data_IF_019987133806
#
_entry.id   IF_019987133806
#
_cell.length_a   1.000
_cell.length_b   1.000
_cell.length_c   1.000
_cell.angle_alpha   90.00
_cell.angle_beta   90.00
_cell.angle_gamma   90.00
#
_symmetry.space_group_name_H-M   'P 1'
#
loop_
_entity.id
_entity.type
_entity.pdbx_description
1 polymer ?
#
# COMPACT_ATOMS: atom_id res chain seq x y z
N UNK A 1 -0.45 14.36 8.17
CA UNK A 1 -0.69 13.39 7.33
C UNK A 1 -0.89 11.58 7.28
N UNK A 2 -0.86 11.10 8.75
CA UNK A 2 -1.27 9.89 8.73
C UNK A 2 -2.66 9.23 8.57
N UNK A 3 -3.57 10.36 8.62
CA UNK A 3 -5.18 10.19 8.03
C UNK A 3 -5.06 10.25 6.75
N UNK A 4 -4.78 11.56 5.91
CA UNK A 4 -4.51 11.19 4.87
C UNK A 4 -3.90 9.90 3.87
N UNK A 5 -2.72 9.62 4.37
CA UNK A 5 -2.16 8.77 3.96
C UNK A 5 -3.02 7.30 4.00
N UNK A 6 -4.01 6.62 5.21
CA UNK A 6 -4.49 6.02 5.29
C UNK A 6 -5.63 5.82 4.73
N UNK A 7 -6.30 6.84 4.35
CA UNK A 7 -7.51 7.11 3.66
C UNK A 7 -6.92 6.58 2.28
N UNK A 8 -6.12 7.29 1.64
CA UNK A 8 -5.26 7.31 0.36
C UNK A 8 -5.29 5.66 0.06
N UNK A 9 -4.52 4.72 0.58
CA UNK A 9 -4.19 3.55 0.85
C UNK A 9 -5.35 2.35 0.85
N UNK A 10 -6.43 3.02 1.93
CA UNK A 10 -7.95 1.82 1.98
C UNK A 10 -8.64 2.26 0.26
N UNK A 11 -8.11 3.75 -0.03
CA UNK A 11 -9.07 3.90 -1.60
C UNK A 11 -8.57 3.43 -2.65
N UNK A 12 -7.17 2.88 -2.63
CA UNK A 12 -6.53 2.33 -3.79
C UNK A 12 -6.68 1.37 -3.25
N UNK A 13 -6.07 0.55 -2.66
CA UNK A 13 -6.16 -0.79 -2.36
C UNK A 13 -7.54 -1.85 -2.90
N UNK A 14 -8.88 -1.13 -2.16
CA UNK A 14 -10.17 -0.90 -3.09
C UNK A 14 -10.20 -0.82 -4.73
N UNK A 15 -9.60 0.28 -5.48
CA UNK A 15 -9.58 0.32 -6.66
C UNK A 15 -8.83 -1.23 -7.29
N UNK A 16 -7.75 -1.34 -6.43
CA UNK A 16 -6.73 -2.78 -7.19
C UNK A 16 -7.59 -3.76 -6.88
N UNK A 17 -8.09 -3.72 -5.73
CA UNK A 17 -9.01 -4.97 -5.93
C UNK A 17 -10.26 -5.21 -7.24
N UNK A 18 -10.78 -4.29 -6.57
CA UNK A 18 -11.84 -4.14 -7.92
C UNK A 18 -11.40 -4.83 -9.52
N UNK A 19 -10.09 -4.06 -9.78
CA UNK A 19 -9.34 -4.42 -10.72
C UNK A 19 -9.36 -5.76 -11.13
N UNK A 20 -8.70 -6.26 -10.22
CA UNK A 20 -8.18 -7.43 -10.53
C UNK A 20 -9.17 -8.45 -10.24
N UNK A 21 -10.42 -8.34 -9.62
CA UNK A 21 -11.18 -9.14 -9.75
C UNK A 21 -12.00 -9.05 -11.29
N UNK A 22 -12.13 -7.63 -12.03
CA UNK A 22 -12.06 -7.42 -12.86
C UNK A 22 -11.19 -8.29 -14.21
N UNK A 23 -10.13 -8.19 -13.67
CA UNK A 23 -9.21 -8.78 -14.90
C UNK A 23 -8.88 -10.51 -14.83
N UNK A 24 -9.48 -10.87 -13.66
CA UNK A 24 -9.63 -12.43 -12.91
C UNK A 24 -10.22 -12.80 -13.84
N UNK A 25 -12.00 -12.15 -13.81
CA UNK A 25 -13.29 -12.75 -13.98
C UNK A 25 -12.78 -12.68 -15.95
N UNK A 26 -12.72 -11.27 -16.25
CA UNK A 26 -12.10 -11.34 -17.90
C UNK A 26 -11.08 -12.24 -18.53
N UNK A 27 -10.35 -12.52 -18.05
CA UNK A 27 -9.22 -13.74 -17.95
C UNK A 27 -9.97 -14.86 -18.47
N UNK A 28 -10.70 -15.34 -17.42
CA UNK A 28 -11.74 -16.84 -17.35
C UNK A 28 -12.55 -16.71 -18.65
N UNK A 29 -13.30 -15.34 -18.54
CA UNK A 29 -14.34 -15.53 -19.70
C UNK A 29 -13.56 -15.87 -21.14
N UNK A 30 -12.38 -15.15 -21.38
CA UNK A 30 -11.51 -14.56 -22.52
C UNK A 30 -10.56 -16.24 -22.82
N UNK A 31 -10.45 -16.93 -21.85
CA UNK A 31 -9.62 -18.24 -22.09
C UNK A 31 -7.81 -17.67 -21.84
N UNK A 32 -7.61 -16.59 -21.61
CA UNK A 32 -6.36 -15.57 -21.09
C UNK A 32 -5.50 -16.33 -19.92
N UNK A 33 -5.15 -17.35 -19.75
CA UNK A 33 -4.21 -17.88 -18.67
C UNK A 33 -3.36 -17.15 -17.57
N UNK A 34 -2.52 -16.41 -19.01
CA UNK A 34 -1.77 -15.21 -18.42
C UNK A 34 -2.62 -13.63 -17.62
N UNK A 35 -4.07 -13.42 -17.66
CA UNK A 35 -4.86 -13.05 -17.34
C UNK A 35 -5.53 -13.46 -15.67
N UNK A 36 -5.37 -14.90 -15.90
CA UNK A 36 -6.07 -15.01 -14.65
C UNK A 36 -4.55 -15.05 -13.62
N UNK A 37 -3.55 -15.23 -14.20
CA UNK A 37 -2.41 -15.64 -13.32
C UNK A 37 -1.92 -14.30 -13.09
N UNK A 38 -2.38 -13.27 -13.56
CA UNK A 38 -1.82 -11.69 -13.16
C UNK A 38 -3.03 -11.26 -12.03
N UNK A 39 -3.61 -11.87 -12.28
CA UNK A 39 -5.27 -11.04 -11.79
C UNK A 39 -4.98 -11.24 -10.06
N UNK A 40 -4.08 -12.34 -9.86
CA UNK A 40 -3.31 -13.11 -8.57
C UNK A 40 -2.34 -11.63 -7.54
N UNK A 41 -1.46 -11.06 -8.91
CA UNK A 41 -0.46 -10.67 -7.92
C UNK A 41 -1.08 -9.07 -7.97
N UNK A 42 -2.22 -8.67 -8.31
CA UNK A 42 -2.96 -7.44 -7.91
C UNK A 42 -3.92 -7.61 -6.72
N UNK A 43 -4.06 -8.81 -6.85
CA UNK A 43 -5.35 -9.02 -5.52
C UNK A 43 -4.46 -8.84 -4.07
N UNK A 44 -3.10 -9.79 -4.22
CA UNK A 44 -2.32 -9.75 -3.30
C UNK A 44 -1.33 -8.19 -3.27
N UNK A 45 -1.58 -7.56 -3.58
CA UNK A 45 -1.12 -5.79 -3.67
C UNK A 45 -1.68 -5.17 -3.19
N UNK A 46 -3.44 -5.22 -3.68
CA UNK A 46 -4.57 -4.44 -3.72
C UNK A 46 -4.49 -4.74 -1.62
N UNK A 47 -4.72 -5.98 -1.51
CA UNK A 47 -5.30 -6.73 0.34
C UNK A 47 -4.07 -5.60 0.78
N UNK A 48 -2.85 -6.05 0.42
CA UNK A 48 -1.44 -5.47 1.08
C UNK A 48 -1.74 -3.81 1.91
N UNK A 49 -1.99 -3.07 0.34
CA UNK A 49 -2.92 -1.40 0.55
C UNK A 49 -3.77 -1.40 1.84
N UNK A 50 -4.68 -2.26 1.47
CA UNK A 50 -6.06 -2.52 2.30
C UNK A 50 -5.87 -2.02 4.13
N UNK A 51 -5.04 -3.30 3.89
CA UNK A 51 -4.33 -3.76 5.29
C UNK A 51 -3.45 -2.75 5.73
N UNK A 52 -2.33 -2.52 5.07
CA UNK A 52 -1.38 -1.20 5.69
C UNK A 52 -2.20 0.10 5.94
N UNK A 53 -3.45 0.08 5.10
CA UNK A 53 -4.14 1.67 4.97
C UNK A 53 -4.96 1.65 6.54
N UNK A 54 -5.44 0.56 6.61
CA UNK A 54 -6.08 0.72 8.19
C UNK A 54 -5.12 0.60 9.36
N UNK A 55 -4.02 0.07 9.19
CA UNK A 55 -3.22 0.27 10.10
C UNK A 55 -2.16 1.59 10.47
N UNK A 56 -2.35 2.53 9.05
CA UNK A 56 -2.12 4.33 8.89
C UNK A 56 -2.24 4.97 10.47
N UNK A 57 -3.97 4.67 10.85
CA UNK A 57 -3.60 5.18 11.71
C UNK A 57 -3.26 4.95 13.01
N UNK A 58 -3.39 3.78 13.85
CA UNK A 58 -3.32 3.47 14.82
C UNK A 58 -1.33 3.15 15.20
N UNK A 59 -1.13 2.73 13.97
CA UNK A 59 0.43 1.90 14.02
C UNK A 59 0.90 2.43 12.43
N UNK A 60 1.61 3.61 12.56
CA UNK A 60 2.13 4.28 10.72
C UNK A 60 3.24 3.54 10.96
N UNK A 61 4.21 2.66 11.90
CA UNK A 61 5.04 2.03 11.31
C UNK A 61 4.83 0.21 10.89
N UNK A 62 4.10 0.09 11.17
CA UNK A 62 3.05 -1.39 10.20
C UNK A 62 2.84 -0.68 8.60
N UNK A 63 1.81 0.06 9.20
CA UNK A 63 1.74 1.35 7.87
C UNK A 63 2.90 1.21 6.43
N UNK A 64 3.80 1.67 6.94
CA UNK A 64 4.96 1.79 6.79
C UNK A 64 5.25 0.71 5.90
N UNK A 65 5.81 -0.79 6.60
CA UNK A 65 6.43 -1.92 5.93
C UNK A 65 5.44 -2.45 5.50
N UNK A 66 4.16 -2.86 5.42
CA UNK A 66 3.02 -2.98 4.95
C UNK A 66 3.52 -1.71 3.07
N UNK A 67 3.32 -0.75 3.28
CA UNK A 67 3.25 -0.36 1.87
C UNK A 67 4.90 -0.55 1.54
N UNK A 68 6.04 -1.04 2.30
CA UNK A 68 7.37 -1.20 1.31
C UNK A 68 6.99 -2.54 0.47
N UNK A 69 6.20 -3.58 1.55
CA UNK A 69 6.05 -4.79 0.69
C UNK A 69 5.47 -4.89 -0.44
N UNK A 70 4.16 -4.18 -0.35
CA UNK A 70 3.43 -3.93 -1.61
C UNK A 70 4.44 -3.02 -2.55
N UNK A 71 5.13 -2.07 -2.21
CA UNK A 71 5.66 -1.31 -3.35
C UNK A 71 6.86 -2.57 -3.87
N UNK A 72 7.21 -2.94 -3.30
CA UNK A 72 8.33 -4.50 -4.25
C UNK A 72 7.53 -5.50 -5.05
N UNK A 73 6.49 -5.63 -4.09
CA UNK A 73 5.85 -6.79 -5.25
C UNK A 73 5.27 -5.97 -6.19
N UNK A 74 4.13 -5.02 -5.98
CA UNK A 74 3.84 -4.10 -7.16
C UNK A 74 4.76 -3.70 -8.00
N UNK A 75 5.80 -3.53 -7.97
CA UNK A 75 7.27 -3.38 -8.89
C UNK A 75 7.35 -4.45 -9.59
N UNK A 76 7.38 -5.63 -9.10
CA UNK A 76 8.13 -6.79 -9.06
C UNK A 76 6.47 -7.08 -10.43
N UNK A 77 5.57 -7.24 -10.07
CA UNK A 77 4.58 -7.93 -10.93
C UNK A 77 3.88 -7.03 -12.11
N UNK A 78 4.58 -5.95 -12.19
CA UNK A 78 4.02 -4.98 -13.38
C UNK A 78 5.56 -5.07 -14.03
N UNK A 79 7.00 -5.38 -13.97
CA UNK A 79 8.08 -5.38 -14.71
C UNK A 79 7.92 -6.91 -15.04
N UNK A 80 7.24 -7.82 -14.69
CA UNK A 80 7.15 -9.52 -14.64
C UNK A 80 6.12 -9.85 -15.82
N UNK A 81 5.17 -9.12 -15.21
CA UNK A 81 4.02 -9.37 -16.13
C UNK A 81 2.91 -8.48 -16.94
N UNK A 82 2.05 -8.57 -17.55
CA UNK A 82 1.64 -7.55 -19.16
C UNK A 82 1.18 -6.39 -18.46
N UNK A 83 0.96 -6.36 -16.86
CA UNK A 83 0.08 -5.37 -16.17
C UNK A 83 1.22 -4.44 -15.25
N UNK A 84 1.64 -3.54 -16.88
CA UNK A 84 2.62 -2.07 -15.79
C UNK A 84 1.95 -1.36 -15.17
N UNK A 85 0.62 -1.24 -15.24
CA UNK A 85 0.11 -0.96 -13.76
C UNK A 85 0.52 -1.07 -12.59
N UNK A 86 0.71 -2.12 -12.52
CA UNK A 86 1.03 -2.57 -11.17
C UNK A 86 2.64 -1.64 -10.86
N UNK A 87 3.57 -1.70 -11.95
CA UNK A 87 4.64 -0.66 -11.45
C UNK A 87 4.31 0.29 -10.74
N UNK A 88 3.59 0.92 -11.29
CA UNK A 88 2.63 2.22 -10.74
C UNK A 88 2.07 2.28 -9.22
N UNK A 89 1.33 1.43 -9.55
CA UNK A 89 0.66 1.09 -7.90
C UNK A 89 1.59 0.61 -6.95
N UNK A 90 2.82 -0.11 -7.08
CA UNK A 90 3.88 -0.25 -6.49
C UNK A 90 4.83 1.12 -6.54
N UNK A 91 4.67 2.04 -7.37
CA UNK A 91 5.78 3.21 -6.88
C UNK A 91 5.11 4.52 -5.92
N UNK A 92 3.75 4.38 -6.21
CA UNK A 92 2.33 4.70 -5.47
C UNK A 92 2.38 4.61 -3.94
N UNK A 93 3.04 3.26 -3.50
CA UNK A 93 2.89 2.40 -2.09
C UNK A 93 3.73 3.18 -1.82
N UNK A 94 5.53 3.17 -2.47
CA UNK A 94 6.53 3.34 -1.52
C UNK A 94 6.63 5.04 -1.03
N UNK A 95 5.71 5.46 -2.18
CA UNK A 95 5.21 6.89 -1.60
C UNK A 95 4.92 7.44 -0.88
N UNK A 96 3.59 6.30 -0.23
CA UNK A 96 2.96 6.47 0.62
C UNK A 96 3.43 5.76 2.28
N UNK A 97 4.92 4.57 1.84
CA UNK A 97 5.57 4.62 3.03
C UNK A 97 6.38 5.55 3.45
N UNK A 98 7.23 6.40 2.55
CA UNK A 98 7.63 7.72 2.67
C UNK A 98 6.73 8.45 3.81
N UNK A 99 5.76 8.54 3.43
CA UNK A 99 4.71 9.57 4.19
C UNK A 99 4.20 8.85 5.46
N UNK A 100 4.17 7.93 5.76
CA UNK A 100 4.19 7.35 6.89
C UNK A 100 5.40 7.06 8.09
N UNK A 101 6.28 6.96 7.26
CA UNK A 101 7.64 7.24 8.14
C UNK A 101 8.03 8.82 8.84
N UNK A 102 7.63 9.62 7.92
CA UNK A 102 7.28 11.16 8.79
C UNK A 102 6.64 11.43 9.57
N UNK A 103 5.31 10.43 9.50
CA UNK A 103 4.01 10.52 9.93
C UNK A 103 4.68 9.79 11.70
N UNK A 104 5.19 8.48 11.97
CA UNK A 104 5.59 8.15 12.86
C UNK A 104 6.95 8.82 13.67
N UNK A 105 8.06 9.92 12.80
CA UNK A 105 8.73 10.33 13.66
C UNK A 105 8.14 11.54 14.61
N UNK A 106 7.24 12.25 13.41
CA UNK A 106 6.40 13.49 14.56
C UNK A 106 5.86 13.02 15.99
N UNK A 107 5.32 11.82 15.94
CA UNK A 107 4.94 11.14 17.24
C UNK A 107 5.68 10.91 18.27
N UNK A 108 7.00 10.43 17.98
CA UNK A 108 8.00 10.07 19.18
C UNK A 108 8.57 11.47 19.42
N UNK A 109 8.76 12.67 18.66
CA UNK A 109 9.30 14.35 18.88
C UNK A 109 8.06 14.85 20.01
N UNK A 110 7.21 14.55 19.74
CA UNK A 110 6.20 15.43 20.69
C UNK A 110 6.11 14.30 22.11
N UNK A 111 6.21 12.95 22.09
CA UNK A 111 6.52 12.45 23.33
C UNK A 111 7.89 12.79 23.87
N UNK A 112 8.89 12.94 23.33
CA UNK A 112 10.20 13.13 24.17
C UNK A 112 10.41 14.92 24.77
N UNK A 113 9.03 15.47 23.85
CA UNK A 113 9.06 17.46 24.41
C UNK A 113 8.64 17.29 25.45
N UNK A 114 6.87 16.20 25.81
CA UNK A 114 6.14 15.97 26.87
C UNK A 114 6.62 15.30 27.72
N UNK A 115 8.29 14.80 27.91
CA UNK A 115 8.78 14.11 28.91
C UNK A 115 10.05 14.97 29.48
N UNK A 116 10.37 15.91 29.38
CA UNK A 116 11.08 16.82 29.62
C UNK A 116 10.65 17.67 30.70
N UNK A 117 11.18 17.64 32.04
CA UNK A 117 10.50 18.75 32.71
C UNK A 117 10.71 19.73 32.63
N UNK A 118 9.98 21.17 32.57
CA UNK A 118 10.28 22.22 32.28
C UNK A 118 11.61 22.65 33.48
N UNK A 119 12.57 23.22 33.23
CA UNK A 119 13.66 23.49 33.72
C UNK A 119 13.44 25.03 34.42
N UNK A 120 13.80 24.16 35.63
CA UNK A 120 13.60 25.39 37.05
C UNK A 120 14.26 25.80 36.68
#
# INVERSE_FOLDING_TARGET
MKIAAGILSLVLGCIILFQSCAVGVGGAIFDEESAVQGSSAGMLVGLIFFIGGAFAFALPKVSMVAMIIAGILGIIAGTTTAYSDMTVWGVVALIIAVLNFFAGRKKKAQEDTAATPPAA
#
